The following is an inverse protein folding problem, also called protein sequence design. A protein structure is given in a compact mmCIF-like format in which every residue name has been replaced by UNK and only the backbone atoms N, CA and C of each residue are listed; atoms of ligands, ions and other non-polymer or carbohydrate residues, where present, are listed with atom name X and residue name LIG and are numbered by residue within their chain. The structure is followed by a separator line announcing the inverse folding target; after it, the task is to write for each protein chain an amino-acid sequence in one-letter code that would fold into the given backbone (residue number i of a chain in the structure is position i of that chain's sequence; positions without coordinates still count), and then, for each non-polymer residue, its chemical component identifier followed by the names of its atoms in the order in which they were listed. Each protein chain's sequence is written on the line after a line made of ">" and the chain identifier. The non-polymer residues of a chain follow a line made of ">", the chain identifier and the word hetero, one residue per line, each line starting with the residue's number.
data_IF_009208646094
#
_entry.id   IF_009208646094
#
_cell.length_a   1.000
_cell.length_b   1.000
_cell.length_c   1.000
_cell.angle_alpha   90.00
_cell.angle_beta   90.00
_cell.angle_gamma   90.00
#
_symmetry.space_group_name_H-M   'P 1'
#
loop_
_entity.id
_entity.type
_entity.pdbx_description
1 polymer ?
#
# COMPACT_ATOMS: atom_id res chain seq x y z
N UNK A 1 -38.56 -6.72 -60.54
CA UNK A 1 -38.46 -6.21 -58.69
C UNK A 1 -38.44 -7.15 -57.95
N UNK A 2 -38.44 -8.31 -57.66
CA UNK A 2 -38.24 -9.56 -56.81
C UNK A 2 -36.61 -10.14 -56.20
N UNK A 3 -35.58 -9.93 -57.28
CA UNK A 3 -34.34 -10.19 -56.83
C UNK A 3 -33.62 -9.04 -56.07
N UNK A 4 -34.25 -7.64 -56.28
CA UNK A 4 -33.00 -6.89 -55.50
C UNK A 4 -34.22 -7.08 -54.26
N UNK A 5 -35.02 -7.60 -53.85
CA UNK A 5 -35.63 -8.24 -52.46
C UNK A 5 -35.23 -9.04 -51.25
N UNK A 6 -35.15 -10.08 -52.23
CA UNK A 6 -34.06 -11.47 -51.97
C UNK A 6 -32.79 -10.86 -51.41
N UNK A 7 -32.11 -10.59 -52.39
CA UNK A 7 -30.57 -10.00 -51.84
C UNK A 7 -30.48 -9.20 -50.87
N UNK A 8 -32.00 -8.33 -50.62
CA UNK A 8 -31.75 -7.45 -49.66
C UNK A 8 -31.95 -8.34 -47.84
N UNK A 9 -32.56 -9.15 -48.52
CA UNK A 9 -33.35 -10.34 -47.03
C UNK A 9 -31.93 -11.20 -46.65
N UNK A 10 -31.31 -11.61 -47.94
CA UNK A 10 -29.99 -12.72 -47.50
C UNK A 10 -28.98 -12.16 -46.90
N UNK A 11 -28.83 -10.49 -47.29
CA UNK A 11 -27.59 -9.65 -46.60
C UNK A 11 -28.21 -9.47 -45.51
N UNK A 12 -29.25 -9.16 -45.06
CA UNK A 12 -29.77 -8.79 -43.67
C UNK A 12 -29.90 -9.97 -42.75
N UNK A 13 -29.85 -11.20 -43.31
CA UNK A 13 -29.89 -12.51 -42.50
C UNK A 13 -28.52 -12.77 -42.31
N UNK A 14 -27.51 -12.30 -42.80
CA UNK A 14 -26.12 -12.73 -43.45
C UNK A 14 -24.98 -12.04 -42.52
N UNK A 15 -25.91 -10.30 -41.88
CA UNK A 15 -25.43 -9.21 -41.05
C UNK A 15 -26.17 -10.31 -39.35
N UNK A 16 -26.66 -10.37 -39.30
CA UNK A 16 -27.54 -11.36 -38.18
C UNK A 16 -26.88 -12.90 -37.72
N UNK A 17 -25.91 -13.35 -38.38
CA UNK A 17 -25.08 -14.68 -38.02
C UNK A 17 -23.61 -13.89 -37.56
N UNK A 18 -23.37 -13.00 -38.40
CA UNK A 18 -21.76 -12.95 -37.88
C UNK A 18 -22.13 -12.20 -36.48
N UNK A 19 -22.97 -11.77 -35.83
CA UNK A 19 -23.18 -11.43 -34.61
C UNK A 19 -23.40 -12.21 -33.33
N UNK A 20 -23.56 -13.25 -33.41
CA UNK A 20 -23.33 -14.57 -32.87
C UNK A 20 -22.52 -15.79 -32.75
N UNK A 21 -21.42 -15.41 -34.17
CA UNK A 21 -20.55 -16.26 -33.84
C UNK A 21 -19.14 -15.93 -33.56
N UNK A 22 -18.82 -15.18 -32.63
CA UNK A 22 -17.85 -14.91 -31.64
C UNK A 22 -18.36 -14.75 -30.44
N UNK A 23 -19.16 -16.53 -29.67
CA UNK A 23 -18.85 -16.58 -28.27
C UNK A 23 -17.84 -18.01 -28.57
N UNK A 24 -16.90 -17.34 -27.28
CA UNK A 24 -16.11 -18.07 -26.49
C UNK A 24 -14.71 -18.46 -27.15
N UNK A 25 -14.07 -17.64 -26.82
CA UNK A 25 -12.88 -18.23 -26.02
C UNK A 25 -12.64 -17.35 -24.04
N UNK A 26 -12.83 -18.33 -23.16
CA UNK A 26 -12.84 -18.24 -22.05
C UNK A 26 -11.48 -17.17 -21.79
N UNK A 27 -12.15 -15.72 -21.50
CA UNK A 27 -11.13 -15.23 -20.64
C UNK A 27 -11.93 -14.55 -19.13
N UNK A 28 -11.22 -14.54 -17.75
CA UNK A 28 -11.93 -14.40 -16.53
C UNK A 28 -12.82 -12.94 -16.78
N UNK A 29 -14.19 -13.01 -16.78
CA UNK A 29 -15.04 -11.78 -16.61
C UNK A 29 -14.94 -11.24 -15.10
N UNK A 30 -13.77 -10.51 -14.70
CA UNK A 30 -13.85 -10.12 -13.41
C UNK A 30 -15.10 -8.91 -14.10
N UNK A 31 -16.10 -9.06 -12.92
CA UNK A 31 -17.24 -7.70 -13.53
C UNK A 31 -16.74 -6.60 -13.39
N UNK A 32 -16.79 -5.17 -13.87
CA UNK A 32 -16.71 -4.43 -13.48
C UNK A 32 -17.56 -3.46 -12.92
N UNK A 33 -18.35 -3.82 -12.87
CA UNK A 33 -19.57 -3.68 -11.20
C UNK A 33 -19.06 -4.00 -9.90
N UNK A 34 -18.36 -4.75 -9.90
CA UNK A 34 -17.71 -5.33 -8.61
C UNK A 34 -16.48 -4.20 -8.46
N UNK A 35 -16.01 -3.91 -9.05
CA UNK A 35 -14.38 -3.19 -8.78
C UNK A 35 -14.83 -1.60 -9.01
N UNK A 36 -16.43 -1.48 -9.57
CA UNK A 36 -17.07 -0.23 -8.93
C UNK A 36 -17.64 0.10 -7.59
N UNK A 37 -18.37 -0.98 -7.09
CA UNK A 37 -19.27 -0.97 -5.97
C UNK A 37 -17.98 -1.16 -4.72
N UNK A 38 -16.49 -2.32 -5.06
CA UNK A 38 -15.79 -2.07 -4.28
C UNK A 38 -14.83 -0.61 -4.27
N UNK A 39 -14.60 -0.06 -4.86
CA UNK A 39 -14.17 1.57 -4.82
C UNK A 39 -14.87 2.58 -4.35
N UNK A 40 -16.49 2.25 -4.59
CA UNK A 40 -17.38 2.94 -3.62
C UNK A 40 -17.80 2.84 -1.91
N UNK A 41 -17.07 1.31 -1.68
CA UNK A 41 -17.03 0.92 -0.52
C UNK A 41 -15.70 1.03 0.04
N UNK A 42 -14.44 1.04 -0.14
CA UNK A 42 -13.21 1.54 0.18
C UNK A 42 -13.45 3.21 0.30
N UNK A 43 -14.24 3.75 -0.26
CA UNK A 43 -14.48 5.43 -0.19
C UNK A 43 -15.38 5.68 1.54
N UNK A 44 -15.98 4.49 2.20
CA UNK A 44 -17.16 4.28 3.36
C UNK A 44 -16.61 4.08 4.17
N UNK A 45 -15.05 3.52 4.21
CA UNK A 45 -14.59 2.69 5.35
C UNK A 45 -13.62 3.63 5.99
N UNK A 46 -13.89 4.38 7.45
CA UNK A 46 -13.29 5.23 8.29
C UNK A 46 -12.31 4.39 8.78
N UNK A 47 -11.11 4.74 8.54
CA UNK A 47 -9.95 4.23 8.66
C UNK A 47 -9.24 5.12 8.64
N UNK A 48 -7.64 4.82 9.57
CA UNK A 48 -6.33 5.60 9.52
C UNK A 48 -5.17 4.67 9.17
N UNK A 49 -4.32 5.93 8.50
CA UNK A 49 -3.29 4.83 8.48
C UNK A 49 -2.14 5.87 9.39
N UNK A 50 -1.17 5.47 10.16
CA UNK A 50 -0.14 5.82 10.61
C UNK A 50 1.08 5.65 9.38
N UNK A 51 1.68 6.93 9.20
CA UNK A 51 3.23 6.59 8.21
C UNK A 51 4.34 6.94 9.40
N UNK A 52 5.35 6.09 9.51
CA UNK A 52 6.64 6.81 10.34
C UNK A 52 7.48 7.45 9.68
N UNK A 53 8.44 7.94 9.79
CA UNK A 53 9.05 8.64 8.48
C UNK A 53 10.26 9.20 9.75
N UNK A 54 11.53 9.08 8.61
CA UNK A 54 12.80 10.05 9.56
C UNK A 54 12.39 11.39 8.82
N UNK A 55 13.46 12.62 9.39
CA UNK A 55 13.68 13.85 8.66
C UNK A 55 14.15 13.65 7.19
N UNK A 56 14.04 14.60 6.31
CA UNK A 56 14.53 14.99 5.54
C UNK A 56 16.04 15.02 5.80
N UNK A 57 16.69 15.30 6.67
CA UNK A 57 18.49 15.74 7.02
C UNK A 57 18.38 13.90 6.89
N UNK A 58 17.99 12.69 7.45
CA UNK A 58 18.28 11.69 7.39
C UNK A 58 18.08 10.51 6.13
N UNK A 59 16.42 10.92 5.32
CA UNK A 59 16.42 10.33 4.27
C UNK A 59 15.26 11.00 3.52
N UNK A 60 15.85 12.20 3.11
CA UNK A 60 14.48 12.98 2.16
C UNK A 60 13.87 12.11 1.38
N UNK A 61 14.12 10.98 0.63
CA UNK A 61 13.41 10.01 0.03
C UNK A 61 12.39 9.55 1.07
N UNK A 62 12.19 9.14 1.90
CA UNK A 62 11.67 8.88 3.12
C UNK A 62 10.54 9.94 3.26
N UNK A 63 11.28 10.98 3.96
CA UNK A 63 10.26 12.41 3.78
C UNK A 63 9.23 13.00 3.19
N UNK A 64 9.93 12.84 1.87
CA UNK A 64 9.01 13.31 0.77
C UNK A 64 7.70 12.36 0.87
N UNK A 65 8.48 11.07 0.68
CA UNK A 65 7.49 10.05 0.01
C UNK A 65 5.97 10.17 1.07
N UNK A 66 6.48 10.36 2.59
CA UNK A 66 5.25 10.58 3.47
C UNK A 66 4.21 11.72 2.90
N UNK A 67 5.23 13.06 2.80
CA UNK A 67 4.47 14.54 2.35
C UNK A 67 3.32 13.45 0.86
N UNK A 68 4.19 12.79 0.01
CA UNK A 68 3.21 12.74 -1.74
C UNK A 68 1.95 12.00 -0.98
N UNK A 69 2.30 10.71 0.50
CA UNK A 69 1.31 10.02 0.38
C UNK A 69 -0.16 10.83 1.16
N UNK A 70 0.70 11.93 2.33
CA UNK A 70 -0.54 13.27 3.23
C UNK A 70 -1.02 13.62 1.82
N UNK A 71 -0.49 14.21 1.12
CA UNK A 71 -0.79 14.97 -0.02
C UNK A 71 -2.01 14.51 -0.90
N UNK A 72 -1.89 12.80 -0.72
CA UNK A 72 -2.44 12.44 -2.18
C UNK A 72 -3.97 11.30 -1.25
N UNK A 73 -3.93 11.43 0.39
CA UNK A 73 -5.03 10.70 0.91
C UNK A 73 -5.46 11.62 1.73
N UNK A 74 -4.83 12.44 2.26
CA UNK A 74 -5.96 13.88 2.99
C UNK A 74 -4.80 13.10 4.67
N UNK A 75 -5.12 14.46 5.57
CA UNK A 75 -4.49 14.09 7.15
C UNK A 75 -6.01 13.44 7.44
N UNK A 76 -5.89 12.78 8.49
CA UNK A 76 -6.72 12.07 9.42
C UNK A 76 -7.18 12.95 10.32
N UNK A 77 -6.43 14.49 10.49
CA UNK A 77 -7.03 14.93 11.01
C UNK A 77 -7.98 15.87 10.22
N UNK A 78 -8.10 15.77 9.05
CA UNK A 78 -8.99 16.55 8.17
C UNK A 78 -10.43 15.56 7.78
N UNK A 79 -11.65 16.07 7.68
CA UNK A 79 -12.82 15.27 6.63
C UNK A 79 -12.50 14.68 5.67
N UNK A 80 -12.60 13.27 6.08
CA UNK A 80 -12.38 12.45 5.50
C UNK A 80 -11.03 12.38 4.93
N UNK A 81 -9.83 12.69 5.10
CA UNK A 81 -8.59 12.47 5.11
C UNK A 81 -8.15 10.89 6.22
N UNK A 82 -7.13 10.32 5.57
CA UNK A 82 -6.62 8.76 6.13
C UNK A 82 -5.76 9.24 6.38
N UNK A 83 -4.41 10.15 6.48
CA UNK A 83 -3.13 9.65 6.94
C UNK A 83 -2.98 10.67 7.91
N UNK A 84 -1.75 9.47 9.23
CA UNK A 84 -1.14 10.52 9.87
C UNK A 84 0.08 10.08 10.07
N UNK A 85 0.94 11.23 10.05
CA UNK A 85 2.15 11.07 9.20
C UNK A 85 3.28 11.54 10.83
N UNK A 86 4.26 10.31 11.76
CA UNK A 86 5.13 10.88 12.23
C UNK A 86 6.33 10.94 11.64
N UNK A 87 7.05 12.27 12.35
CA UNK A 87 8.59 11.86 11.75
C UNK A 87 9.13 11.72 12.96
N UNK A 88 10.13 10.61 13.20
CA UNK A 88 10.67 10.51 14.34
C UNK A 88 12.52 11.46 14.50
N UNK A 89 12.54 11.32 15.67
CA UNK A 89 14.27 12.29 15.98
C UNK A 89 15.11 12.16 15.08
N UNK A 90 15.78 13.06 14.61
CA UNK A 90 17.05 12.27 13.64
C UNK A 90 18.32 11.74 14.51
N UNK A 91 18.18 11.91 15.90
CA UNK A 91 18.95 11.15 17.21
C UNK A 91 18.48 10.06 17.73
N UNK A 92 17.78 9.31 16.71
CA UNK A 92 17.02 8.35 17.64
C UNK A 92 17.83 7.09 18.17
N UNK A 93 19.11 7.06 17.46
CA UNK A 93 20.07 6.21 18.15
C UNK A 93 20.15 6.64 19.72
N UNK A 94 19.86 7.83 20.40
CA UNK A 94 20.10 8.01 21.66
C UNK A 94 18.42 8.35 22.13
N UNK A 95 17.84 8.74 21.57
CA UNK A 95 16.21 9.11 21.45
C UNK A 95 15.41 8.30 21.51
N UNK A 96 15.73 7.13 21.44
CA UNK A 96 14.84 5.58 21.85
C UNK A 96 13.68 5.37 22.33
N UNK A 97 13.76 5.92 23.52
CA UNK A 97 12.23 6.26 23.78
C UNK A 97 11.27 7.25 23.32
N UNK A 98 11.94 8.22 23.01
CA UNK A 98 10.82 9.10 22.05
C UNK A 98 10.62 8.46 20.58
N UNK A 99 11.47 7.64 20.17
CA UNK A 99 11.02 6.94 18.63
C UNK A 99 9.98 5.64 19.14
N UNK A 100 10.31 5.03 20.37
CA UNK A 100 8.85 3.88 20.50
C UNK A 100 7.60 5.08 20.91
N UNK A 101 7.65 6.14 22.15
CA UNK A 101 6.46 6.39 22.04
C UNK A 101 5.96 7.32 21.19
N UNK A 102 6.51 7.58 19.96
CA UNK A 102 5.74 8.49 18.99
C UNK A 102 5.14 7.39 18.10
N UNK A 103 5.68 6.31 17.73
CA UNK A 103 5.44 5.31 17.13
C UNK A 103 4.38 4.54 17.60
N UNK A 104 4.25 4.29 18.71
CA UNK A 104 3.31 3.87 19.88
C UNK A 104 1.83 4.74 19.73
N UNK A 105 1.84 6.09 19.86
CA UNK A 105 0.88 6.83 19.77
C UNK A 105 -0.51 6.57 18.96
N UNK A 106 0.68 6.07 17.69
CA UNK A 106 -0.62 6.35 16.46
C UNK A 106 -1.70 4.73 16.63
N UNK A 107 -0.96 4.01 17.66
CA UNK A 107 -2.49 3.10 18.36
C UNK A 107 -3.44 3.67 19.38
N UNK A 108 -3.45 4.77 19.60
CA UNK A 108 -4.27 5.71 20.57
C UNK A 108 -5.71 6.00 19.32
N UNK A 109 -5.44 6.33 18.50
CA UNK A 109 -6.00 6.44 17.49
C UNK A 109 -7.23 4.71 17.24
N UNK A 110 -8.46 5.44 17.23
CA UNK A 110 -9.06 3.81 17.39
C UNK A 110 -9.55 3.68 15.82
N UNK A 111 -9.52 4.42 15.07
CA UNK A 111 -9.43 4.32 13.61
C UNK A 111 -8.45 3.65 12.97
N UNK A 112 -6.97 3.77 13.60
CA UNK A 112 -6.00 3.03 13.43
C UNK A 112 -5.98 1.75 12.40
N UNK A 113 -5.51 1.24 11.40
CA UNK A 113 -5.72 0.07 10.72
C UNK A 113 -4.73 -0.54 10.68
N UNK A 114 -3.27 0.59 9.90
CA UNK A 114 -2.00 0.14 9.68
C UNK A 114 -0.72 1.60 10.49
N UNK A 115 0.29 0.69 10.70
CA UNK A 115 1.22 1.43 10.60
C UNK A 115 2.34 0.88 9.80
N UNK A 116 2.85 2.07 9.32
CA UNK A 116 3.52 1.85 8.01
C UNK A 116 4.95 2.54 8.42
N UNK A 117 6.06 2.02 8.80
CA UNK A 117 7.45 2.15 9.10
C UNK A 117 8.29 2.58 7.95
N UNK A 118 8.72 3.37 7.47
CA UNK A 118 9.39 3.65 6.13
C UNK A 118 10.74 3.43 6.18
N UNK A 119 11.55 3.60 7.75
CA UNK A 119 12.64 2.86 7.79
C UNK A 119 12.71 2.19 9.27
N UNK A 120 12.74 1.20 9.31
CA UNK A 120 12.63 0.81 10.76
C UNK A 120 14.43 0.66 11.64
N UNK A 121 14.39 2.13 12.18
CA UNK A 121 15.09 2.25 12.64
C UNK A 121 15.13 1.50 13.91
N UNK A 122 16.22 1.92 15.14
CA UNK A 122 16.30 1.11 16.42
C UNK A 122 15.13 1.50 17.30
N UNK A 123 14.45 1.06 17.78
CA UNK A 123 13.16 1.25 18.48
C UNK A 123 11.73 0.77 17.54
N UNK A 124 11.88 0.45 16.29
CA UNK A 124 10.67 -0.40 15.91
C UNK A 124 10.24 -1.27 16.48
N UNK A 125 11.34 -2.39 17.01
CA UNK A 125 11.05 -3.70 17.30
C UNK A 125 10.18 -3.80 18.80
N UNK A 126 10.41 -2.69 19.45
CA UNK A 126 10.15 -2.51 20.69
C UNK A 126 8.75 -1.51 20.79
N UNK A 127 8.41 -0.95 19.70
CA UNK A 127 7.22 0.01 19.29
C UNK A 127 6.12 -1.06 18.61
N UNK A 128 6.78 -1.57 18.17
CA UNK A 128 5.54 -2.88 17.36
C UNK A 128 5.19 -3.42 18.17
N UNK A 129 5.98 -4.18 19.17
CA UNK A 129 5.42 -5.69 20.22
C UNK A 129 4.39 -4.71 20.98
N UNK A 130 4.82 -3.11 21.61
CA UNK A 130 4.06 -2.40 22.08
C UNK A 130 2.40 -2.12 21.88
N UNK A 131 2.36 -1.85 20.28
CA UNK A 131 1.60 -1.94 19.27
C UNK A 131 0.33 -2.71 19.17
N UNK A 132 1.19 -4.12 19.17
CA UNK A 132 0.56 -5.16 19.27
C UNK A 132 -0.37 -5.72 20.41
N UNK A 133 0.68 -5.77 21.54
CA UNK A 133 0.33 -5.56 22.99
C UNK A 133 -1.27 -4.85 23.06
N UNK A 134 -1.10 -3.82 22.83
CA UNK A 134 -2.21 -3.09 22.90
C UNK A 134 -3.46 -3.06 21.77
N UNK A 135 -3.03 -3.02 20.38
CA UNK A 135 -4.38 -2.74 19.13
C UNK A 135 -4.05 -4.28 18.32
N UNK A 136 -4.16 -5.39 18.73
CA UNK A 136 -3.68 -6.99 17.68
C UNK A 136 -4.35 -6.52 16.16
N UNK A 137 -5.62 -5.94 16.42
CA UNK A 137 -5.91 -5.29 14.67
C UNK A 137 -5.62 -4.40 14.04
N UNK A 138 -4.68 -3.41 14.34
CA UNK A 138 -3.32 -2.71 13.31
C UNK A 138 -2.40 -3.66 12.80
N UNK A 139 -2.76 -3.77 11.11
CA UNK A 139 -1.35 -4.53 10.36
C UNK A 139 -0.12 -3.46 10.53
N UNK A 140 1.02 -4.13 10.75
CA UNK A 140 2.43 -3.33 11.06
C UNK A 140 3.33 -3.77 9.48
N UNK A 141 3.81 -2.84 9.08
CA UNK A 141 4.42 -2.86 7.90
C UNK A 141 5.83 -2.29 8.02
N UNK A 142 6.93 -2.69 8.14
CA UNK A 142 8.60 -2.34 8.42
C UNK A 142 8.85 -2.28 7.30
N UNK A 143 9.58 -1.26 6.03
CA UNK A 143 10.85 -0.96 5.27
C UNK A 143 12.14 -0.67 5.83
N UNK A 144 13.05 -1.05 5.01
CA UNK A 144 14.61 -1.31 5.39
C UNK A 144 14.36 -1.27 6.74
N UNK A 145 14.13 -2.26 7.75
CA UNK A 145 14.72 -2.32 9.09
C UNK A 145 16.59 -2.20 9.29
N UNK A 146 16.58 -1.60 10.16
CA UNK A 146 18.33 -1.96 10.58
C UNK A 146 18.77 -2.57 11.85
N UNK A 147 17.27 -3.51 12.03
CA UNK A 147 17.11 -4.23 13.65
C UNK A 147 17.36 -5.89 12.78
N UNK A 148 17.24 -6.92 13.33
CA UNK A 148 17.28 -7.64 13.17
C UNK A 148 16.04 -8.17 12.39
N UNK A 149 15.89 -8.37 10.79
CA UNK A 149 14.75 -8.67 10.47
C UNK A 149 13.74 -9.89 10.81
N UNK A 150 14.41 -10.88 11.46
CA UNK A 150 13.51 -12.43 11.51
C UNK A 150 13.34 -12.31 12.79
N UNK A 151 13.73 -11.15 14.01
CA UNK A 151 13.34 -10.64 14.87
C UNK A 151 11.78 -9.62 14.64
N UNK A 152 12.02 -8.76 13.71
CA UNK A 152 11.38 -7.94 13.56
C UNK A 152 9.96 -8.87 13.43
N UNK A 153 10.31 -9.71 12.26
CA UNK A 153 9.06 -10.35 11.77
C UNK A 153 8.42 -11.27 12.90
N UNK A 154 8.54 -11.29 14.32
CA UNK A 154 8.10 -11.68 15.42
C UNK A 154 7.10 -10.93 15.24
N UNK A 155 6.43 -9.36 15.63
CA UNK A 155 5.72 -8.49 15.68
C UNK A 155 5.10 -7.89 14.43
N UNK A 156 5.93 -7.95 13.44
CA UNK A 156 5.20 -6.94 12.32
C UNK A 156 4.37 -8.02 10.91
N UNK A 157 3.19 -7.44 10.41
CA UNK A 157 2.70 -8.61 9.30
C UNK A 157 3.30 -8.71 8.37
N UNK A 158 4.35 -7.44 7.79
CA UNK A 158 5.35 -7.81 6.44
C UNK A 158 6.58 -6.80 6.75
N UNK A 159 7.47 -7.26 6.44
CA UNK A 159 9.05 -7.15 7.06
C UNK A 159 9.95 -6.68 5.56
N UNK A 160 9.86 -5.54 4.86
CA UNK A 160 10.49 -5.43 3.46
C UNK A 160 11.74 -5.00 3.58
N UNK A 161 12.77 -5.74 2.82
CA UNK A 161 14.32 -4.93 3.07
C UNK A 161 14.74 -5.15 1.44
N UNK A 162 16.03 -4.36 1.08
CA UNK A 162 16.98 -4.82 -0.26
C UNK A 162 17.42 -6.37 -0.09
N UNK A 163 17.70 -6.74 -1.08
CA UNK A 163 17.98 -7.79 -1.04
C UNK A 163 19.61 -7.23 -1.06
N UNK A 164 20.54 -7.09 0.33
CA UNK A 164 21.77 -6.81 0.28
C UNK A 164 22.86 -7.98 -0.64
N UNK A 165 22.40 -9.71 -0.45
CA UNK A 165 23.33 -10.19 -1.04
C UNK A 165 23.37 -10.25 -2.25
N UNK A 166 22.25 -10.05 -3.07
CA UNK A 166 21.87 -9.60 -4.69
C UNK A 166 22.29 -8.55 -4.97
N UNK A 167 22.51 -7.93 -4.06
CA UNK A 167 23.29 -6.01 -4.14
C UNK A 167 24.90 -5.97 -4.14
N UNK A 168 25.56 -6.81 -3.67
CA UNK A 168 26.65 -7.17 -3.25
C UNK A 168 27.03 -7.50 -4.62
N UNK A 169 26.70 -8.67 -5.69
CA UNK A 169 27.18 -8.88 -6.67
C UNK A 169 26.63 -8.04 -7.95
N UNK A 170 25.31 -7.65 -7.56
CA UNK A 170 24.95 -6.80 -8.72
C UNK A 170 25.91 -5.32 -9.24
N UNK A 171 26.37 -4.43 -7.91
CA UNK A 171 27.52 -4.14 -8.01
C UNK A 171 28.17 -4.10 -8.42
N UNK A 172 29.23 -5.10 -8.43
CA UNK A 172 30.80 -5.54 -9.03
C UNK A 172 30.21 -6.08 -10.39
N UNK A 173 28.84 -6.36 -11.02
CA UNK A 173 28.99 -6.58 -12.43
C UNK A 173 28.31 -5.42 -13.02
N UNK A 174 27.90 -4.38 -12.77
CA UNK A 174 27.46 -3.31 -13.24
C UNK A 174 28.53 -1.99 -13.07
N UNK A 175 29.76 -2.34 -13.10
CA UNK A 175 31.06 -1.46 -12.78
C UNK A 175 31.69 -1.48 -13.81
N UNK A 176 31.14 -1.61 -15.02
CA UNK A 176 31.80 -1.85 -16.23
C UNK A 176 31.04 -0.57 -17.19
#
# INVERSE_FOLDING_TARGET
>A
MKMKKILFNLLAIFMLVVAVACGKKEAPTEDANAQQEAASEVATQDYHIGIVTTSVSQSEDNFRGAEAVLKQYGSSNDEGGKITVVTVPDNFMQEQETTISQMVSLADDPKMKAVIVAEGIPGTYPAFKAIREKRPDILLFVNNTHEDPVQVSTVADVVVNSDSVARGYLIVKTAH
#
